data_IF_915219622803
#
_entry.id   IF_915219622803
#
_cell.length_a   1.000
_cell.length_b   1.000
_cell.length_c   1.000
_cell.angle_alpha   90.00
_cell.angle_beta   90.00
_cell.angle_gamma   90.00
#
_symmetry.space_group_name_H-M   'P 1'
#
loop_
_entity.id
_entity.type
_entity.pdbx_description
1 polymer ?
#
# COMPACT_ATOMS: atom_id res chain seq x y z
N UNK A 1 10.06 41.44 -49.65
CA UNK A 1 10.60 39.99 -48.80
C UNK A 1 10.94 40.27 -47.81
N UNK A 2 11.76 41.15 -47.62
CA UNK A 2 12.21 41.50 -46.28
C UNK A 2 11.26 41.36 -44.84
N UNK A 3 10.27 41.42 -45.19
CA UNK A 3 9.00 41.26 -44.03
C UNK A 3 8.72 40.13 -43.83
N UNK A 4 8.93 39.25 -44.91
CA UNK A 4 8.85 38.20 -44.96
C UNK A 4 9.31 37.11 -43.92
N UNK A 5 10.74 37.28 -44.16
CA UNK A 5 11.41 37.27 -43.41
C UNK A 5 11.80 37.53 -42.26
N UNK A 6 11.43 38.73 -41.51
CA UNK A 6 11.13 38.91 -40.52
C UNK A 6 10.38 37.81 -39.76
N UNK A 7 9.28 37.34 -40.29
CA UNK A 7 8.23 36.80 -39.74
C UNK A 7 8.53 35.23 -39.76
N UNK A 8 9.26 35.52 -40.72
CA UNK A 8 9.89 33.19 -40.69
C UNK A 8 10.99 33.40 -39.48
N UNK A 9 11.53 34.38 -39.48
CA UNK A 9 12.34 34.14 -38.49
C UNK A 9 12.08 33.74 -36.89
N UNK A 10 11.30 34.38 -36.51
CA UNK A 10 10.30 33.93 -35.44
C UNK A 10 9.98 32.25 -35.65
N UNK A 11 9.37 31.96 -36.89
CA UNK A 11 8.73 30.98 -36.80
C UNK A 11 10.17 29.44 -37.14
N UNK A 12 11.49 30.28 -37.13
CA UNK A 12 12.45 29.56 -37.11
C UNK A 12 13.18 28.96 -35.97
N UNK A 13 13.05 29.52 -35.09
CA UNK A 13 13.06 29.17 -33.67
C UNK A 13 12.00 28.00 -33.25
N UNK A 14 11.08 28.21 -33.28
CA UNK A 14 9.80 27.26 -32.80
C UNK A 14 10.30 26.14 -33.45
N UNK A 15 10.08 26.29 -35.51
CA UNK A 15 10.55 24.69 -35.53
C UNK A 15 11.67 24.37 -35.96
N UNK A 16 12.75 24.72 -35.29
CA UNK A 16 14.08 24.39 -34.87
C UNK A 16 13.88 23.29 -33.30
N UNK A 17 13.26 23.85 -32.60
CA UNK A 17 12.92 23.27 -31.22
C UNK A 17 11.72 22.05 -31.75
N UNK A 18 11.62 22.11 -32.57
CA UNK A 18 10.12 21.07 -32.61
C UNK A 18 8.40 21.52 -32.43
N UNK A 19 8.59 22.89 -31.63
CA UNK A 19 7.37 23.56 -30.69
C UNK A 19 6.49 24.48 -32.39
N UNK A 20 6.63 24.04 -33.21
CA UNK A 20 5.89 24.76 -34.40
C UNK A 20 5.09 23.40 -34.71
N UNK A 21 3.65 24.05 -34.90
CA UNK A 21 2.64 23.35 -35.55
C UNK A 21 2.78 22.96 -37.33
N UNK A 22 1.88 21.85 -37.12
CA UNK A 22 2.35 21.68 -38.66
C UNK A 22 2.03 22.80 -39.77
N UNK A 23 1.19 23.69 -39.65
CA UNK A 23 0.84 24.82 -40.84
C UNK A 23 2.02 25.66 -40.36
N UNK A 24 2.84 25.87 -39.26
CA UNK A 24 3.76 26.76 -39.59
C UNK A 24 5.32 26.52 -39.87
N UNK A 25 5.14 24.64 -39.65
CA UNK A 25 6.45 23.70 -40.28
C UNK A 25 6.32 24.10 -41.94
N UNK A 26 4.71 23.94 -42.14
CA UNK A 26 4.56 23.91 -43.76
C UNK A 26 5.01 25.59 -44.65
N UNK A 27 4.76 26.35 -43.80
CA UNK A 27 5.12 28.01 -43.81
C UNK A 27 6.69 27.76 -44.37
N UNK A 28 7.03 27.56 -42.79
CA UNK A 28 8.79 27.59 -42.54
C UNK A 28 9.62 27.30 -43.99
N UNK A 29 9.38 25.94 -44.50
CA UNK A 29 9.55 24.90 -45.28
C UNK A 29 9.54 25.13 -46.60
N UNK A 30 8.07 25.75 -47.27
CA UNK A 30 7.94 25.94 -48.16
C UNK A 30 8.92 27.68 -48.49
N UNK A 31 8.97 28.80 -47.68
CA UNK A 31 9.76 29.76 -46.95
C UNK A 31 11.36 29.29 -47.42
N UNK A 32 12.12 28.27 -46.87
CA UNK A 32 13.29 27.90 -46.85
C UNK A 32 13.37 27.26 -48.55
N UNK A 33 12.71 26.89 -49.13
CA UNK A 33 13.22 26.57 -50.70
C UNK A 33 13.23 27.43 -51.47
N UNK A 34 13.27 28.50 -51.24
CA UNK A 34 14.07 30.11 -51.41
C UNK A 34 14.11 30.52 -50.90
N UNK A 35 14.87 31.15 -49.86
CA UNK A 35 15.15 31.79 -49.11
C UNK A 35 16.61 31.44 -48.32
N UNK A 36 17.82 31.75 -48.85
CA UNK A 36 19.22 31.61 -48.85
C UNK A 36 19.76 31.88 -47.36
N UNK A 37 18.82 33.14 -47.36
CA UNK A 37 19.39 33.72 -46.13
C UNK A 37 18.61 33.38 -44.68
N UNK A 38 17.34 33.09 -44.61
CA UNK A 38 17.03 31.66 -44.06
C UNK A 38 17.62 30.38 -43.33
N UNK A 39 17.72 30.08 -45.09
CA UNK A 39 18.56 28.57 -44.65
C UNK A 39 19.84 28.68 -43.78
N UNK A 40 20.54 29.49 -44.31
CA UNK A 40 21.94 30.17 -43.57
C UNK A 40 21.55 30.38 -42.12
N UNK A 41 20.22 31.38 -41.43
CA UNK A 41 20.45 30.93 -40.40
C UNK A 41 19.47 29.80 -39.08
N UNK A 42 18.81 29.40 -40.37
CA UNK A 42 18.69 27.64 -39.35
C UNK A 42 19.83 26.81 -39.34
N UNK A 43 20.94 26.90 -40.31
CA UNK A 43 22.47 26.09 -40.33
C UNK A 43 23.02 26.66 -38.87
N UNK A 44 22.88 28.23 -39.26
CA UNK A 44 23.76 28.24 -37.65
C UNK A 44 22.86 28.04 -36.63
N UNK A 45 21.64 28.05 -36.18
CA UNK A 45 21.18 27.14 -35.26
C UNK A 45 21.61 25.60 -34.98
N UNK A 46 21.82 24.76 -36.30
CA UNK A 46 21.97 23.70 -36.26
C UNK A 46 23.40 23.57 -35.86
N UNK A 47 24.35 24.43 -36.52
CA UNK A 47 26.06 24.14 -35.99
C UNK A 47 25.96 24.74 -34.46
N UNK A 48 25.29 25.84 -34.08
CA UNK A 48 25.76 26.32 -32.03
C UNK A 48 25.33 24.93 -31.51
N UNK A 49 23.67 24.30 -31.71
CA UNK A 49 23.57 23.12 -31.31
C UNK A 49 24.61 21.97 -31.11
N UNK A 50 25.03 21.72 -32.17
CA UNK A 50 25.90 20.64 -32.28
C UNK A 50 27.10 20.90 -31.81
N UNK A 51 28.17 22.17 -31.32
CA UNK A 51 29.40 22.69 -31.22
C UNK A 51 28.49 22.26 -29.23
N UNK A 52 27.29 22.90 -28.90
CA UNK A 52 26.96 23.11 -27.41
C UNK A 52 26.60 21.05 -27.29
N UNK A 53 26.41 20.61 -27.73
CA UNK A 53 25.73 19.66 -27.93
C UNK A 53 27.13 18.14 -27.63
N UNK A 54 28.39 18.68 -28.42
CA UNK A 54 29.43 17.55 -28.62
C UNK A 54 29.91 17.79 -27.42
N UNK A 55 30.25 17.95 -26.58
CA UNK A 55 31.08 18.04 -25.11
C UNK A 55 30.00 16.95 -24.33
N UNK A 56 28.56 17.28 -24.30
CA UNK A 56 27.88 16.25 -23.18
C UNK A 56 28.05 15.19 -23.60
N UNK A 57 28.16 14.88 -25.56
CA UNK A 57 27.54 13.33 -26.08
C UNK A 57 28.92 12.75 -25.80
N UNK A 58 30.11 13.64 -26.16
CA UNK A 58 31.82 12.72 -25.65
C UNK A 58 31.57 12.25 -23.99
N UNK A 59 31.15 13.30 -23.07
CA UNK A 59 30.89 13.03 -21.83
C UNK A 59 29.76 11.84 -21.59
N UNK A 60 28.78 11.74 -22.07
CA UNK A 60 27.70 10.47 -21.78
C UNK A 60 28.35 9.57 -22.55
N UNK A 61 29.41 9.32 -23.53
CA UNK A 61 30.35 8.14 -23.98
C UNK A 61 31.01 7.51 -22.82
N UNK A 62 31.75 8.48 -22.20
CA UNK A 62 32.46 7.51 -21.11
C UNK A 62 31.87 7.53 -19.50
N UNK A 63 31.00 7.99 -19.46
CA UNK A 63 30.39 8.02 -17.81
C UNK A 63 28.96 6.95 -17.80
N UNK A 64 29.26 5.96 -16.76
CA UNK A 64 27.93 5.33 -16.43
C UNK A 64 27.09 5.91 -15.64
N UNK A 65 25.63 5.94 -16.79
CA UNK A 65 24.82 6.75 -15.99
C UNK A 65 23.65 5.71 -15.25
N UNK A 66 24.19 4.13 -15.17
CA UNK A 66 23.36 3.13 -14.93
C UNK A 66 22.84 3.58 -13.32
N UNK A 67 23.74 3.31 -12.66
CA UNK A 67 23.28 3.69 -10.94
C UNK A 67 22.40 4.82 -10.84
N UNK A 68 22.35 6.39 -11.77
CA UNK A 68 21.62 7.44 -11.83
C UNK A 68 19.97 7.04 -12.16
N UNK A 69 20.36 6.11 -13.53
CA UNK A 69 18.80 5.56 -13.91
C UNK A 69 18.16 5.06 -13.60
N UNK A 70 18.81 3.97 -12.35
CA UNK A 70 17.92 2.82 -11.62
C UNK A 70 17.53 3.90 -10.27
N UNK A 71 17.68 5.19 -9.93
CA UNK A 71 17.43 5.71 -8.66
C UNK A 71 16.39 6.20 -9.17
N UNK A 72 16.41 7.19 -10.73
CA UNK A 72 15.41 7.78 -11.12
C UNK A 72 13.94 6.75 -11.89
N UNK A 73 14.44 6.07 -12.10
CA UNK A 73 13.17 4.82 -12.64
C UNK A 73 12.72 3.75 -11.47
N UNK A 74 13.79 4.09 -10.01
CA UNK A 74 12.68 3.81 -8.58
C UNK A 74 12.10 4.53 -8.01
N UNK A 75 12.10 5.89 -8.60
CA UNK A 75 11.28 7.27 -8.56
C UNK A 75 10.16 7.01 -9.06
N UNK A 76 10.23 7.34 -10.33
CA UNK A 76 8.85 6.95 -10.94
C UNK A 76 8.26 6.37 -10.92
N UNK A 77 8.72 4.52 -10.93
CA UNK A 77 7.76 3.68 -10.29
C UNK A 77 7.19 3.99 -8.59
N UNK A 78 7.69 4.39 -8.06
CA UNK A 78 7.16 5.00 -6.75
C UNK A 78 6.17 5.70 -7.05
N UNK A 79 5.73 6.60 -7.77
CA UNK A 79 5.05 7.84 -7.58
C UNK A 79 3.76 6.82 -8.66
N UNK A 80 4.09 5.94 -9.50
CA UNK A 80 2.91 5.46 -10.47
C UNK A 80 2.41 4.30 -9.80
N UNK A 81 2.66 4.10 -8.55
CA UNK A 81 1.91 2.99 -7.60
C UNK A 81 1.10 3.69 -7.37
N UNK A 82 0.06 3.45 -7.64
CA UNK A 82 -1.36 3.85 -7.15
C UNK A 82 -1.06 3.26 -5.62
N UNK A 83 -1.39 4.04 -4.63
CA UNK A 83 -1.62 4.01 -3.27
C UNK A 83 -2.41 3.14 -3.01
N UNK A 84 -1.67 1.77 -2.58
CA UNK A 84 -3.19 0.89 -2.34
C UNK A 84 -3.87 1.27 -1.38
N UNK A 85 -4.03 2.51 -0.60
CA UNK A 85 -4.65 2.26 0.52
C UNK A 85 -6.01 3.31 -0.33
N UNK A 86 -5.53 3.94 -1.79
CA UNK A 86 -6.83 4.34 -2.48
C UNK A 86 -7.26 3.29 -3.34
N UNK A 87 -6.95 2.39 -3.45
CA UNK A 87 -7.70 1.34 -4.77
C UNK A 87 -8.76 1.06 -3.34
N UNK A 88 -7.99 0.36 -1.72
CA UNK A 88 -8.98 -0.22 -0.94
C UNK A 88 -9.79 0.58 -0.24
N UNK A 89 -9.87 1.87 -0.14
CA UNK A 89 -10.87 3.11 0.74
C UNK A 89 -11.63 3.20 -0.69
N UNK A 90 -11.51 3.07 -2.22
CA UNK A 90 -12.20 3.18 -3.55
C UNK A 90 -13.34 2.04 -3.29
N UNK A 91 -12.76 0.69 -3.18
CA UNK A 91 -13.90 -0.26 -3.03
C UNK A 91 -14.83 -0.11 -2.01
N UNK A 92 -13.90 0.19 -0.74
CA UNK A 92 -15.51 0.44 0.64
C UNK A 92 -16.34 1.67 0.69
N UNK A 93 -15.59 2.24 0.02
CA UNK A 93 -16.96 3.43 -0.66
C UNK A 93 -17.68 2.85 -1.63
N UNK A 94 -17.53 2.60 -2.75
CA UNK A 94 -18.30 1.45 -3.34
C UNK A 94 -18.88 0.30 -2.77
N UNK A 95 -18.85 0.07 -1.61
CA UNK A 95 -19.09 -1.35 -1.00
C UNK A 95 -20.61 -0.57 -0.20
N UNK A 96 -20.02 1.17 0.80
CA UNK A 96 -21.23 1.70 1.74
C UNK A 96 -22.48 2.12 0.35
N UNK A 97 -21.64 2.35 -0.70
CA UNK A 97 -22.87 3.18 -1.54
C UNK A 97 -23.68 1.91 -2.11
N UNK A 98 -23.57 0.83 -2.22
CA UNK A 98 -24.26 -0.65 -2.94
C UNK A 98 -24.82 -0.56 -1.51
N UNK A 99 -24.85 -0.55 -0.54
CA UNK A 99 -25.53 -1.22 1.26
C UNK A 99 -26.79 -0.25 1.52
N UNK A 100 -26.48 0.87 0.78
CA UNK A 100 -27.90 1.65 1.08
C UNK A 100 -29.05 1.67 0.08
N UNK A 101 -28.99 0.90 -1.14
CA UNK A 101 -30.04 0.30 -1.91
C UNK A 101 -30.71 -0.49 -1.75
N UNK A 102 -30.71 -2.00 -1.28
CA UNK A 102 -30.84 -3.03 -1.45
C UNK A 102 -31.00 -3.81 -0.11
N UNK A 103 -30.48 -3.13 0.89
CA UNK A 103 -30.40 -4.15 2.24
C UNK A 103 -31.28 -3.95 3.61
N UNK A 104 -32.52 -3.34 3.01
CA UNK A 104 -33.33 -3.05 3.96
C UNK A 104 -34.45 -4.09 4.21
N UNK A 105 -35.24 -4.28 3.06
CA UNK A 105 -36.17 -5.62 3.09
C UNK A 105 -35.78 -7.21 3.30
N UNK A 106 -34.43 -7.50 2.92
CA UNK A 106 -34.02 -8.71 2.52
C UNK A 106 -33.40 -9.18 3.57
N UNK A 107 -32.40 -8.32 3.96
CA UNK A 107 -31.26 -8.70 5.05
C UNK A 107 -32.68 -8.88 6.59
N UNK A 108 -33.55 -8.43 6.60
CA UNK A 108 -34.59 -8.47 7.86
C UNK A 108 -35.01 -9.79 7.42
N UNK A 109 -35.53 -10.46 6.35
CA UNK A 109 -36.17 -11.95 6.43
C UNK A 109 -35.19 -12.61 6.64
N UNK A 110 -33.67 -12.73 6.09
CA UNK A 110 -32.68 -13.97 6.21
C UNK A 110 -32.52 -13.52 7.64
N UNK A 111 -32.33 -12.23 8.54
CA UNK A 111 -31.88 -12.57 9.35
C UNK A 111 -32.34 -13.46 10.70
N UNK A 112 -33.99 -12.66 10.03
CA UNK A 112 -34.76 -13.56 11.48
C UNK A 112 -35.29 -15.03 11.07
N UNK A 113 -35.18 -15.38 9.84
CA UNK A 113 -34.99 -16.74 9.57
C UNK A 113 -34.31 -17.89 9.95
N UNK A 114 -32.72 -16.83 9.86
CA UNK A 114 -31.41 -17.54 10.47
C UNK A 114 -31.65 -17.81 11.81
N UNK A 115 -31.84 -16.39 12.54
CA UNK A 115 -32.35 -16.55 14.37
C UNK A 115 -33.22 -17.21 14.31
N UNK A 116 -34.65 -17.76 13.50
CA UNK A 116 -35.23 -18.92 13.98
C UNK A 116 -34.42 -20.66 13.82
N UNK A 117 -33.86 -20.33 12.91
CA UNK A 117 -32.99 -21.61 12.51
C UNK A 117 -31.95 -21.75 13.15
N UNK A 118 -31.03 -21.02 14.10
CA UNK A 118 -29.96 -20.79 14.77
C UNK A 118 -30.21 -21.23 16.36
N UNK A 119 -31.80 -20.77 16.59
CA UNK A 119 -32.61 -20.65 18.45
C UNK A 119 -31.97 -21.71 18.52
N UNK A 120 -32.65 -23.01 18.02
CA UNK A 120 -32.68 -24.27 18.25
C UNK A 120 -31.25 -24.87 18.95
N UNK A 121 -29.91 -24.44 17.80
CA UNK A 121 -28.49 -24.88 17.77
C UNK A 121 -28.26 -24.44 19.35
N UNK A 122 -28.33 -22.97 19.78
CA UNK A 122 -28.11 -22.22 20.80
C UNK A 122 -28.56 -22.28 21.94
N UNK A 123 -30.21 -23.16 22.12
CA UNK A 123 -30.69 -23.32 22.62
C UNK A 123 -30.59 -24.51 23.55
N UNK A 124 -29.68 -25.36 22.64
CA UNK A 124 -29.25 -26.40 23.76
C UNK A 124 -28.51 -26.01 24.68
N UNK A 125 -29.12 -25.98 25.78
CA UNK A 125 -28.97 -26.27 27.65
C UNK A 125 -27.31 -26.18 27.37
N UNK A 126 -26.42 -25.47 27.33
CA UNK A 126 -25.11 -25.57 28.00
C UNK A 126 -25.30 -24.94 29.14
N UNK A 127 -26.41 -25.15 30.24
CA UNK A 127 -25.66 -24.98 31.82
C UNK A 127 -23.97 -25.03 31.96
N UNK A 128 -23.73 -24.06 31.12
CA UNK A 128 -22.10 -23.59 31.37
C UNK A 128 -22.32 -22.85 33.53
N UNK A 129 -22.97 -23.52 34.17
CA UNK A 129 -22.80 -23.48 35.74
C UNK A 129 -21.30 -23.91 35.79
N UNK A 130 -20.80 -23.03 35.40
CA UNK A 130 -19.09 -23.17 36.26
C UNK A 130 -19.18 -22.69 37.65
N UNK A 131 -19.95 -24.00 38.24
CA UNK A 131 -20.14 -24.16 39.75
C UNK A 131 -18.32 -24.17 39.99
N UNK A 132 -18.23 -23.27 40.27
CA UNK A 132 -16.81 -22.95 41.16
C UNK A 132 -16.35 -24.01 42.00
N UNK A 133 -15.97 -25.21 41.75
CA UNK A 133 -15.31 -26.27 42.64
C UNK A 133 -14.72 -25.28 43.93
N UNK A 134 -15.02 -24.69 44.70
CA UNK A 134 -14.65 -24.60 46.03
C UNK A 134 -14.55 -25.32 46.64
N UNK A 135 -12.97 -25.94 47.12
CA UNK A 135 -12.79 -26.45 48.40
C UNK A 135 -13.80 -25.94 49.88
N UNK A 136 -14.37 -26.80 49.96
CA UNK A 136 -14.74 -26.12 51.54
C UNK A 136 -14.34 -26.65 52.77
N UNK A 137 -13.70 -27.40 52.41
CA UNK A 137 -13.06 -28.17 53.48
C UNK A 137 -12.12 -29.41 53.00
N UNK A 138 -10.63 -29.23 53.85
CA UNK A 138 -9.92 -30.92 53.44
C UNK A 138 -9.56 -31.39 54.81
N UNK A 139 -9.95 -32.71 54.97
CA UNK A 139 -8.62 -33.44 56.20
C UNK A 139 -8.07 -34.59 55.42
N UNK A 140 -7.23 -34.94 56.29
CA UNK A 140 -6.49 -36.02 56.28
C UNK A 140 -5.88 -36.59 57.38
N UNK A 141 -5.92 -37.30 57.82
CA UNK A 141 -6.13 -38.16 59.31
C UNK A 141 -4.57 -38.85 59.20
N UNK A 142 -3.66 -38.63 58.08
CA UNK A 142 -2.25 -39.35 57.95
C UNK A 142 -1.17 -38.28 56.87
N UNK A 143 -1.42 -36.66 56.85
CA UNK A 143 -0.90 -35.99 55.79
C UNK A 143 -1.10 -34.91 56.55
N UNK A 144 -0.18 -34.04 57.00
CA UNK A 144 -0.46 -32.16 56.89
C UNK A 144 -0.37 -31.43 55.51
N UNK A 145 -1.63 -30.79 56.16
CA UNK A 145 -2.76 -29.62 54.96
C UNK A 145 -1.88 -28.69 55.46
N UNK A 146 -1.56 -27.97 54.44
CA UNK A 146 -1.70 -26.46 54.09
C UNK A 146 -2.45 -26.36 52.66
N UNK A 147 -3.88 -25.05 52.47
CA UNK A 147 -4.35 -24.68 51.84
C UNK A 147 -4.42 -22.64 51.81
N UNK A 148 -3.74 -22.40 50.42
CA UNK A 148 -3.56 -21.04 50.65
C UNK A 148 -4.40 -20.80 49.10
N UNK A 149 -5.24 -19.76 50.07
CA UNK A 149 -6.64 -18.92 48.72
C UNK A 149 -6.23 -17.80 48.26
N UNK A 150 -5.93 -17.04 47.02
CA UNK A 150 -5.81 -16.06 46.59
C UNK A 150 -7.44 -15.31 46.32
N UNK A 151 -7.84 -14.08 46.64
CA UNK A 151 -8.99 -13.62 46.14
C UNK A 151 -8.87 -13.06 44.73
N UNK A 152 -7.40 -12.21 43.99
CA UNK A 152 -7.74 -12.07 43.13
C UNK A 152 -7.54 -12.72 41.62
N UNK A 153 -7.23 -13.90 42.13
CA UNK A 153 -7.20 -14.48 40.56
C UNK A 153 -7.77 -16.06 40.31
N UNK A 154 -9.24 -15.93 41.69
CA UNK A 154 -9.70 -17.22 41.90
C UNK A 154 -9.17 -18.70 42.10
N UNK A 155 -7.48 -18.60 42.77
CA UNK A 155 -7.41 -19.82 42.73
C UNK A 155 -6.87 -20.32 44.22
N UNK A 156 -7.22 -21.78 43.94
CA UNK A 156 -6.99 -22.15 45.90
C UNK A 156 -5.55 -23.67 45.32
N UNK A 157 -4.83 -23.64 46.10
CA UNK A 157 -3.52 -23.89 46.24
C UNK A 157 -3.64 -25.30 47.56
N UNK A 158 -3.37 -26.34 47.45
CA UNK A 158 -3.38 -27.55 48.14
C UNK A 158 -2.25 -28.49 48.29
N UNK A 159 -1.44 -28.13 49.66
CA UNK A 159 -0.07 -28.98 49.78
C UNK A 159 -0.72 -29.78 50.67
N UNK A 160 0.04 -31.24 50.35
CA UNK A 160 0.00 -32.40 51.18
C UNK A 160 1.41 -33.02 51.03
N UNK A 161 2.18 -32.61 52.73
CA UNK A 161 2.82 -33.07 52.76
C UNK A 161 3.16 -34.88 53.47
N UNK A 162 3.73 -35.92 52.96
CA UNK A 162 3.78 -37.06 53.17
C UNK A 162 5.01 -37.07 54.33
N UNK A 163 4.84 -37.45 55.76
CA UNK A 163 6.01 -37.86 56.69
C UNK A 163 6.31 -39.08 56.39
N UNK A 164 8.06 -38.90 55.78
CA UNK A 164 8.66 -40.38 56.14
C UNK A 164 8.10 -41.24 57.24
N UNK A 165 7.44 -42.64 56.66
CA UNK A 165 7.60 -43.58 57.24
C UNK A 165 9.04 -43.89 58.38
N UNK A 166 9.12 -44.04 59.24
CA UNK A 166 10.52 -44.23 59.52
C UNK A 166 10.52 -46.02 59.20
N UNK A 167 11.27 -46.47 58.39
CA UNK A 167 11.79 -47.89 58.08
C UNK A 167 12.01 -48.24 59.95
N UNK A 168 11.48 -49.45 60.55
CA UNK A 168 12.24 -49.90 61.80
C UNK A 168 13.17 -50.89 61.24
N UNK A 169 14.55 -50.66 61.77
CA UNK A 169 15.01 -51.79 61.60
C UNK A 169 14.85 -53.41 62.07
N UNK A 170 14.70 -54.32 60.97
CA UNK A 170 14.21 -55.36 60.94
C UNK A 170 15.41 -56.10 62.21
N UNK A 171 15.06 -56.83 63.44
CA UNK A 171 15.57 -57.73 64.07
C UNK A 171 14.70 -58.49 64.49
#
# INVERSE_FOLDING_TARGET
MKESCNKISELIEKYFDNEATSHEMSIVEDHLKNCYKCQEMLSSHKLLRDIIKRPVDEALEKEDFSLIWKKVKGQIQLEERPNLWEIVRSWFEISYIFKKKILIPTVSAIALLLIILLTPIFYKKTTSLSGLSVVEYVESQTHNVMVYESEKNKLTVIWLFEEKVKESPDS
#
